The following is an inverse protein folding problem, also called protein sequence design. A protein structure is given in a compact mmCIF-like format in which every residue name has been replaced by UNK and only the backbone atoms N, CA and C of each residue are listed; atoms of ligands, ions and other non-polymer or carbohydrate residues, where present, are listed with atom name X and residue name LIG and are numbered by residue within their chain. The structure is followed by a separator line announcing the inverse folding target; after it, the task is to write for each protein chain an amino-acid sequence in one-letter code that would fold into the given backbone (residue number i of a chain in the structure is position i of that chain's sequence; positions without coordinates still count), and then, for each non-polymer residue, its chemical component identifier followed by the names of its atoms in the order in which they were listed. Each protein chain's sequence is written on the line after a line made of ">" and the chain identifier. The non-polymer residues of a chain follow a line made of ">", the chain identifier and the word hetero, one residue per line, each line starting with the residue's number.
data_IF_711157502846
#
_entry.id   IF_711157502846
#
_cell.length_a   1.000
_cell.length_b   1.000
_cell.length_c   1.000
_cell.angle_alpha   90.00
_cell.angle_beta   90.00
_cell.angle_gamma   90.00
#
_symmetry.space_group_name_H-M   'P 1'
#
loop_
_entity.id
_entity.type
_entity.pdbx_description
1 polymer ?
#
# COMPACT_ATOMS: atom_id res chain seq x y z
N UNK A 1 -8.70 26.63 -10.63
CA UNK A 1 -7.40 25.58 -10.09
C UNK A 1 -7.28 24.96 -11.16
N UNK A 2 -6.23 25.16 -11.82
CA UNK A 2 -5.98 24.22 -12.82
C UNK A 2 -5.92 22.43 -12.43
N UNK A 3 -5.88 21.20 -13.32
CA UNK A 3 -5.84 20.24 -12.92
C UNK A 3 -4.76 19.50 -12.47
N UNK A 4 -3.46 20.41 -13.28
CA UNK A 4 -2.08 19.96 -12.81
C UNK A 4 -1.91 20.87 -11.51
N UNK A 5 -2.43 21.95 -11.05
CA UNK A 5 -1.95 22.37 -9.13
C UNK A 5 -2.88 20.91 -8.63
N UNK A 6 -4.01 20.79 -8.57
CA UNK A 6 -4.34 19.44 -7.68
C UNK A 6 -3.89 18.74 -8.07
N UNK A 7 -2.98 18.07 -8.82
CA UNK A 7 -2.65 16.94 -9.25
C UNK A 7 -1.48 16.82 -8.46
N UNK A 8 -0.39 18.33 -8.92
CA UNK A 8 1.21 18.62 -7.84
C UNK A 8 0.59 18.52 -6.50
N UNK A 9 -0.03 19.25 -5.69
CA UNK A 9 -0.69 18.97 -4.11
C UNK A 9 -0.56 17.92 -4.19
N UNK A 10 -1.61 16.83 -4.52
CA UNK A 10 -1.92 15.39 -4.67
C UNK A 10 -0.75 14.50 -4.20
N UNK A 11 0.02 15.03 -5.07
CA UNK A 11 1.54 14.35 -4.92
C UNK A 11 2.51 14.88 -3.65
N UNK A 12 2.28 16.10 -4.03
CA UNK A 12 3.06 16.48 -2.29
C UNK A 12 2.53 15.93 -1.50
N UNK A 13 1.08 16.12 -1.07
CA UNK A 13 0.39 15.67 0.10
C UNK A 13 1.26 13.96 0.46
N UNK A 14 1.03 13.21 -0.80
CA UNK A 14 1.47 11.87 -0.77
C UNK A 14 2.93 11.69 -0.35
N UNK A 15 3.67 12.63 -0.91
CA UNK A 15 5.21 12.60 -0.47
C UNK A 15 5.28 12.34 0.89
N UNK A 16 4.54 13.86 1.53
CA UNK A 16 4.84 14.13 2.92
C UNK A 16 4.22 12.86 3.40
N UNK A 17 2.94 12.25 3.22
CA UNK A 17 2.57 11.35 4.32
C UNK A 17 3.23 9.72 4.19
N UNK A 18 3.97 9.57 3.26
CA UNK A 18 5.09 8.74 2.77
C UNK A 18 6.19 8.69 3.05
N UNK A 19 6.53 10.19 3.50
CA UNK A 19 7.92 10.51 4.26
C UNK A 19 7.97 10.44 5.72
N UNK A 20 6.72 10.58 6.29
CA UNK A 20 6.17 10.85 7.53
C UNK A 20 6.14 9.23 8.16
N UNK A 21 5.79 8.48 7.27
CA UNK A 21 4.99 6.90 7.60
C UNK A 21 6.93 6.12 7.14
N UNK A 22 7.05 6.30 6.44
CA UNK A 22 8.35 5.86 6.18
C UNK A 22 9.47 5.55 7.42
N UNK A 23 10.16 7.00 7.88
CA UNK A 23 10.51 7.21 8.78
C UNK A 23 9.90 7.16 10.30
N UNK A 24 8.90 7.39 10.48
CA UNK A 24 8.18 7.15 11.78
C UNK A 24 7.61 5.76 11.85
N UNK A 25 7.06 5.12 11.31
CA UNK A 25 6.70 3.97 10.84
C UNK A 25 7.81 2.91 10.74
N UNK A 26 8.69 3.20 10.31
CA UNK A 26 10.01 2.26 10.54
C UNK A 26 10.55 2.34 12.12
N UNK A 27 11.08 3.66 12.26
CA UNK A 27 11.40 3.38 14.08
C UNK A 27 10.58 2.86 14.38
N UNK A 28 9.27 2.92 14.58
CA UNK A 28 8.19 2.25 15.13
C UNK A 28 8.32 0.99 15.22
N UNK A 29 8.26 0.36 14.50
CA UNK A 29 8.49 -1.09 13.74
C UNK A 29 9.87 -1.81 14.42
N UNK A 30 10.92 -0.93 14.42
CA UNK A 30 11.84 -1.69 14.97
C UNK A 30 12.31 -1.24 16.19
N UNK A 31 11.52 -0.64 16.72
CA UNK A 31 11.54 -0.47 18.35
C UNK A 31 10.19 -1.40 18.88
N UNK A 32 9.11 -1.42 18.39
CA UNK A 32 8.07 -2.81 19.08
C UNK A 32 8.59 -4.23 18.83
N UNK A 33 9.45 -4.20 17.25
CA UNK A 33 10.17 -5.70 17.09
C UNK A 33 10.65 -6.46 18.38
N UNK A 34 10.28 -7.80 18.76
CA UNK A 34 10.44 -8.33 19.93
C UNK A 34 12.00 -8.60 19.35
N UNK A 35 13.05 -8.54 20.87
CA UNK A 35 14.47 -9.30 20.84
C UNK A 35 14.78 -10.79 21.58
N UNK A 36 15.67 -11.08 20.91
CA UNK A 36 16.19 -12.15 21.64
C UNK A 36 17.16 -12.72 21.89
N UNK A 37 17.70 -13.37 22.62
CA UNK A 37 18.91 -13.76 23.33
C UNK A 37 19.86 -14.37 21.95
N UNK A 38 19.26 -15.51 21.73
CA UNK A 38 19.73 -16.12 20.36
C UNK A 38 19.03 -16.55 19.31
N UNK A 39 19.47 -16.95 18.43
CA UNK A 39 18.70 -17.25 17.12
C UNK A 39 17.96 -18.20 16.74
N UNK A 40 17.98 -19.15 18.32
CA UNK A 40 17.36 -20.76 18.22
C UNK A 40 15.61 -20.01 18.65
N UNK A 41 15.63 -19.20 19.97
CA UNK A 41 14.88 -18.59 20.15
C UNK A 41 13.87 -17.41 19.06
N UNK A 42 14.46 -17.26 18.23
CA UNK A 42 13.97 -16.07 17.40
C UNK A 42 12.95 -17.01 16.31
N UNK A 43 13.79 -18.56 16.13
CA UNK A 43 13.49 -19.22 15.34
C UNK A 43 12.15 -19.84 15.91
N UNK A 44 12.20 -20.37 17.33
CA UNK A 44 11.17 -20.91 18.14
C UNK A 44 9.79 -19.96 18.05
N UNK A 45 10.04 -18.80 17.97
CA UNK A 45 9.05 -18.08 18.18
C UNK A 45 8.08 -17.55 16.87
N UNK A 46 8.61 -18.11 15.33
CA UNK A 46 8.34 -17.61 14.19
C UNK A 46 6.51 -18.58 14.43
N UNK A 47 5.82 -17.54 14.14
CA UNK A 47 4.33 -18.54 14.23
C UNK A 47 4.16 -19.52 12.98
N UNK A 48 3.09 -20.27 13.17
CA UNK A 48 3.05 -21.68 11.67
C UNK A 48 2.67 -20.88 11.07
N UNK A 49 2.81 -21.03 9.48
CA UNK A 49 1.84 -20.80 8.51
C UNK A 49 1.48 -21.45 7.50
N UNK A 50 0.46 -21.43 7.01
CA UNK A 50 0.23 -22.93 6.03
C UNK A 50 1.34 -22.69 4.63
N UNK A 51 1.16 -21.00 4.51
CA UNK A 51 2.09 -20.73 3.32
C UNK A 51 3.99 -21.18 3.33
N UNK A 52 3.90 -21.16 4.49
CA UNK A 52 5.23 -21.38 4.20
C UNK A 52 5.30 -22.69 4.75
N UNK A 53 4.35 -23.70 5.06
CA UNK A 53 4.68 -25.26 5.10
C UNK A 53 4.56 -25.55 3.74
N UNK A 54 3.80 -25.14 2.57
CA UNK A 54 3.73 -25.39 1.03
C UNK A 54 4.58 -24.57 0.20
N UNK A 55 4.99 -23.65 0.37
CA UNK A 55 6.14 -22.74 -0.28
C UNK A 55 7.43 -22.39 0.41
N UNK A 56 8.42 -23.34 -0.58
CA UNK A 56 10.07 -23.27 -0.27
C UNK A 56 10.14 -21.82 -0.20
N UNK A 57 11.60 -21.69 1.08
CA UNK A 57 11.59 -20.64 0.73
C UNK A 57 12.88 -20.42 -0.24
N UNK A 58 12.32 -19.35 -1.23
CA UNK A 58 13.45 -18.78 -2.59
C UNK A 58 12.90 -17.60 -2.56
N UNK A 59 14.41 -16.39 -2.36
CA UNK A 59 14.03 -15.21 -2.39
C UNK A 59 15.41 -14.38 -3.19
N UNK A 60 14.84 -14.81 -4.60
CA UNK A 60 16.24 -13.64 -5.08
C UNK A 60 16.41 -12.69 -5.51
N UNK A 61 17.69 -12.31 -5.81
CA UNK A 61 17.98 -10.63 -5.32
C UNK A 61 17.92 -9.83 -6.97
N UNK A 62 17.26 -8.79 -6.81
CA UNK A 62 17.52 -8.04 -8.15
C UNK A 62 18.36 -6.36 -8.17
N UNK A 63 18.54 -6.03 -9.25
CA UNK A 63 18.99 -4.53 -9.14
C UNK A 63 18.08 -3.58 -7.46
N UNK A 64 16.80 -3.94 -7.82
CA UNK A 64 15.75 -3.39 -7.00
C UNK A 64 15.75 -3.92 -5.70
N UNK A 65 16.37 -4.46 -4.79
CA UNK A 65 16.44 -5.43 -3.69
C UNK A 65 15.50 -7.08 -4.12
N UNK A 66 14.40 -7.39 -3.23
CA UNK A 66 13.83 -8.50 -3.44
C UNK A 66 12.97 -8.53 -4.15
N UNK A 67 12.56 -9.34 -5.50
CA UNK A 67 11.90 -9.98 -6.46
C UNK A 67 10.49 -8.85 -6.25
N UNK A 68 9.53 -9.49 -5.29
CA UNK A 68 8.49 -8.87 -4.99
C UNK A 68 8.53 -6.88 -5.32
N UNK A 69 9.41 -6.07 -4.53
CA UNK A 69 9.98 -4.67 -4.64
C UNK A 69 10.22 -4.41 -6.31
N UNK A 70 11.01 -5.23 -6.88
CA UNK A 70 11.05 -5.23 -8.19
C UNK A 70 9.36 -4.99 -9.08
N UNK A 71 8.93 -5.92 -8.70
CA UNK A 71 7.81 -6.79 -9.72
C UNK A 71 6.59 -5.57 -9.70
N UNK A 72 6.63 -4.31 -8.04
CA UNK A 72 5.94 -3.41 -7.55
C UNK A 72 6.27 -1.91 -8.66
N UNK A 73 7.69 -2.01 -8.28
CA UNK A 73 8.30 -0.65 -8.95
C UNK A 73 7.99 -0.33 -11.12
N UNK A 74 8.22 -1.63 -11.48
CA UNK A 74 7.97 -1.96 -12.42
C UNK A 74 6.73 -1.87 -13.00
N UNK A 75 5.91 -2.57 -12.60
CA UNK A 75 3.96 -2.29 -12.32
C UNK A 75 3.73 -0.82 -12.27
N UNK A 76 4.44 0.22 -11.03
CA UNK A 76 4.06 1.60 -10.62
C UNK A 76 4.74 2.38 -11.77
N UNK A 77 5.99 1.76 -12.52
CA UNK A 77 6.39 3.11 -13.95
C UNK A 77 5.31 2.57 -15.22
N UNK A 78 5.16 1.02 -15.16
CA UNK A 78 4.38 0.61 -16.26
C UNK A 78 2.80 1.62 -16.08
N UNK A 79 2.27 1.45 -15.48
CA UNK A 79 0.90 2.25 -14.78
C UNK A 79 1.05 3.95 -14.96
N UNK A 80 1.99 4.59 -14.59
CA UNK A 80 1.97 5.72 -14.47
C UNK A 80 2.55 6.34 -16.08
N UNK A 81 3.37 5.26 -17.04
CA UNK A 81 3.51 5.72 -18.33
C UNK A 81 2.12 5.44 -19.17
N UNK A 82 1.36 4.62 -18.45
CA UNK A 82 0.59 3.96 -19.50
C UNK A 82 -0.84 5.21 -19.30
N UNK A 83 -0.60 5.75 -18.18
CA UNK A 83 -1.96 6.78 -17.96
C UNK A 83 -1.45 8.03 -18.40
N UNK A 84 -0.12 8.62 -18.80
CA UNK A 84 0.50 9.53 -19.47
C UNK A 84 -0.35 9.75 -20.99
N UNK A 85 -0.18 8.38 -21.33
CA UNK A 85 -0.93 8.63 -23.26
C UNK A 85 -2.65 8.38 -22.81
N UNK A 86 -3.00 8.32 -21.95
CA UNK A 86 -4.95 8.32 -21.78
C UNK A 86 -5.64 9.86 -21.64
N UNK A 87 -6.23 10.44 -22.03
CA UNK A 87 -6.81 11.52 -22.00
C UNK A 87 -7.13 11.92 -20.96
N UNK A 88 -7.76 10.73 -19.83
CA UNK A 88 -7.79 11.27 -18.73
C UNK A 88 -7.13 10.66 -17.19
N UNK A 89 -5.59 10.57 -18.29
CA UNK A 89 -4.59 10.11 -17.38
C UNK A 89 -4.57 10.36 -15.99
N UNK A 90 -4.09 11.16 -15.80
CA UNK A 90 -4.00 12.34 -14.30
C UNK A 90 -5.27 12.36 -13.36
N UNK A 91 -6.25 12.46 -13.76
CA UNK A 91 -7.28 12.04 -12.52
C UNK A 91 -7.36 10.18 -12.34
N UNK A 92 -6.72 9.39 -13.21
CA UNK A 92 -6.67 7.99 -12.82
C UNK A 92 -5.31 7.92 -12.01
N UNK A 93 -4.56 8.81 -11.70
CA UNK A 93 -3.32 8.94 -11.49
C UNK A 93 -3.30 9.65 -9.82
N UNK A 94 -4.24 10.64 -10.12
CA UNK A 94 -4.81 11.19 -8.93
C UNK A 94 -5.87 10.14 -8.18
N UNK A 95 -6.35 9.40 -8.09
CA UNK A 95 -7.22 8.50 -7.67
C UNK A 95 -6.46 7.67 -7.15
N UNK A 96 -5.57 6.80 -7.48
CA UNK A 96 -4.18 5.83 -7.21
C UNK A 96 -3.47 6.38 -5.88
N UNK A 97 -3.00 8.06 -6.11
CA UNK A 97 -2.51 8.25 -5.34
C UNK A 97 -3.01 8.56 -3.58
N UNK A 98 -4.52 9.09 -3.84
CA UNK A 98 -4.90 9.30 -2.74
C UNK A 98 -5.48 7.67 -2.31
N UNK A 99 -6.13 7.12 -2.88
CA UNK A 99 -6.19 5.46 -1.90
C UNK A 99 -4.97 5.07 -1.41
N UNK A 100 -3.79 4.84 -2.21
CA UNK A 100 -2.38 5.16 -1.54
C UNK A 100 -2.15 5.72 -0.12
N UNK A 101 -2.39 7.18 0.06
CA UNK A 101 -2.42 7.75 0.65
C UNK A 101 -2.98 6.77 2.15
N UNK A 102 -4.45 7.03 2.05
CA UNK A 102 -5.26 6.29 2.58
C UNK A 102 -4.97 4.86 3.50
N UNK A 103 -4.65 3.93 2.79
CA UNK A 103 -3.86 3.15 2.69
C UNK A 103 -2.89 2.85 3.75
N UNK A 104 -1.48 3.93 3.20
CA UNK A 104 -0.36 4.63 4.15
C UNK A 104 -1.16 4.50 5.23
N UNK A 105 -1.72 5.33 6.15
CA UNK A 105 -2.50 5.84 6.96
C UNK A 105 -2.94 4.59 7.76
N UNK A 106 -3.57 3.89 7.21
CA UNK A 106 -4.24 2.36 7.76
C UNK A 106 -3.18 1.39 8.02
N UNK A 107 -2.48 1.53 7.52
CA UNK A 107 -0.75 0.44 7.45
C UNK A 107 -0.01 1.58 9.46
N UNK A 108 0.30 2.51 9.19
CA UNK A 108 0.53 3.53 10.06
C UNK A 108 0.18 2.85 11.59
N UNK A 109 -1.63 3.00 11.47
CA UNK A 109 -1.95 2.34 12.79
C UNK A 109 -2.32 1.25 13.10
N UNK A 110 -2.30 -0.05 11.51
CA UNK A 110 -1.75 -1.32 12.50
C UNK A 110 -0.97 -1.59 13.04
N UNK A 111 -0.07 -0.55 13.29
CA UNK A 111 1.46 -1.35 13.36
C UNK A 111 1.61 -0.71 14.83
N UNK A 112 0.78 0.35 15.32
CA UNK A 112 0.93 0.74 17.08
C UNK A 112 0.06 0.24 17.30
N UNK A 113 -0.66 -0.42 16.97
CA UNK A 113 -1.73 -1.70 17.58
C UNK A 113 -0.72 -2.96 17.61
N UNK A 114 -0.58 -3.65 16.87
CA UNK A 114 0.20 -4.64 16.94
C UNK A 114 1.21 -5.14 16.53
N UNK A 115 2.85 -5.46 16.68
CA UNK A 115 3.82 -6.32 16.66
C UNK A 115 3.68 -7.86 16.11
N UNK A 116 4.11 -8.55 15.17
CA UNK A 116 4.68 -9.45 14.98
C UNK A 116 5.99 -9.97 15.53
N UNK A 117 6.56 -11.02 15.26
CA UNK A 117 7.63 -11.90 15.10
C UNK A 117 8.33 -11.88 13.85
N UNK A 118 9.44 -11.63 13.31
CA UNK A 118 9.86 -11.54 11.73
C UNK A 118 9.46 -12.89 11.21
N UNK A 119 10.07 -13.42 10.36
CA UNK A 119 9.41 -15.05 9.66
C UNK A 119 11.17 -15.02 8.66
N UNK A 120 11.29 -13.48 8.44
CA UNK A 120 12.47 -13.66 7.03
C UNK A 120 14.06 -14.29 8.37
N UNK A 121 14.72 -14.72 7.45
CA UNK A 121 15.65 -15.24 8.01
C UNK A 121 16.93 -14.66 8.40
N UNK A 122 16.54 -12.90 7.35
CA UNK A 122 17.85 -11.97 7.29
C UNK A 122 18.06 -11.21 8.30
N UNK A 123 16.67 -11.43 9.19
CA UNK A 123 16.12 -10.16 10.74
C UNK A 123 16.57 -10.99 11.40
N UNK A 124 17.02 -11.95 11.64
CA UNK A 124 17.54 -12.60 13.00
C UNK A 124 18.52 -12.11 13.66
N UNK A 125 19.42 -12.23 13.24
CA UNK A 125 20.72 -11.50 13.32
C UNK A 125 20.13 -9.90 14.34
N UNK A 126 19.07 -9.23 13.90
CA UNK A 126 18.85 -8.00 13.91
C UNK A 126 17.95 -7.95 15.32
N UNK A 127 17.36 -9.01 15.49
CA UNK A 127 16.47 -8.94 16.89
C UNK A 127 17.35 -9.51 17.67
N UNK A 128 19.15 -9.47 17.56
CA UNK A 128 19.49 -9.85 18.48
C UNK A 128 20.09 -8.93 18.97
N UNK A 129 19.92 -7.42 18.10
CA UNK A 129 20.54 -5.86 18.52
C UNK A 129 19.66 -5.37 19.84
N UNK A 130 20.66 -5.25 20.64
CA UNK A 130 20.51 -4.70 22.04
C UNK A 130 20.21 -3.27 21.93
N UNK A 131 19.01 -2.33 22.03
CA UNK A 131 17.93 -1.24 22.19
C UNK A 131 19.10 -0.40 23.04
N UNK A 132 19.34 0.47 22.38
CA UNK A 132 19.75 1.74 22.72
C UNK A 132 19.40 3.03 22.39
N UNK A 133 19.07 4.09 23.62
CA UNK A 133 18.33 5.11 23.26
C UNK A 133 19.17 6.42 23.23
N UNK A 134 20.31 6.30 23.41
CA UNK A 134 21.13 7.69 23.31
C UNK A 134 22.51 7.85 22.79
N UNK A 135 22.95 9.11 22.71
CA UNK A 135 23.87 9.30 21.21
C UNK A 135 24.09 8.80 19.79
N UNK A 136 24.60 9.72 19.26
CA UNK A 136 24.57 9.43 17.49
C UNK A 136 24.70 7.86 17.06
N UNK A 137 24.88 6.73 17.86
CA UNK A 137 24.93 5.71 17.94
C UNK A 137 23.59 4.98 17.91
N UNK A 138 22.88 5.46 19.10
CA UNK A 138 21.38 5.41 19.30
C UNK A 138 20.59 4.50 18.50
N UNK A 139 20.13 3.83 18.70
CA UNK A 139 19.01 3.27 17.51
C UNK A 139 18.06 3.85 17.09
N UNK A 140 17.37 4.98 17.65
CA UNK A 140 16.52 5.73 17.03
C UNK A 140 17.03 6.65 16.15
N UNK A 141 18.60 7.22 16.35
CA UNK A 141 18.91 8.14 15.62
C UNK A 141 19.44 7.18 14.25
N UNK A 142 19.77 5.80 14.45
CA UNK A 142 20.41 5.20 13.77
C UNK A 142 19.80 4.57 12.39
N UNK A 143 18.18 4.66 13.18
CA UNK A 143 16.92 4.13 12.39
C UNK A 143 16.53 5.56 11.49
N UNK A 144 16.33 6.22 12.31
CA UNK A 144 16.11 8.08 11.44
C UNK A 144 17.65 7.96 10.76
N UNK A 145 18.48 7.79 10.53
CA UNK A 145 19.95 8.40 9.05
C UNK A 145 20.10 7.25 8.91
N UNK A 146 20.06 5.79 9.22
CA UNK A 146 20.10 4.62 8.07
C UNK A 146 19.14 5.08 6.84
N UNK A 147 18.14 5.31 6.97
CA UNK A 147 16.74 5.90 6.11
C UNK A 147 15.72 4.34 6.50
N UNK A 148 14.45 4.10 5.81
CA UNK A 148 13.60 3.38 5.76
C UNK A 148 13.94 2.37 5.27
N UNK A 149 15.17 1.44 5.12
CA UNK A 149 15.41 0.62 4.16
C UNK A 149 15.61 -0.77 5.13
N UNK A 150 16.10 -0.36 6.17
CA UNK A 150 16.80 -1.89 7.15
C UNK A 150 15.71 -1.84 8.44
N UNK A 151 13.77 -1.81 8.36
CA UNK A 151 13.20 -2.22 9.50
C UNK A 151 12.76 -3.70 9.23
N UNK A 152 13.37 -4.38 10.10
CA UNK A 152 12.51 -5.79 10.21
C UNK A 152 11.69 -5.85 11.24
N UNK A 153 10.86 -4.78 11.62
CA UNK A 153 9.42 -5.27 12.39
C UNK A 153 8.70 -6.00 11.16
N UNK A 154 7.94 -6.74 11.62
CA UNK A 154 7.20 -7.49 10.47
C UNK A 154 5.25 -7.06 11.08
N UNK A 155 5.06 -6.32 9.65
CA UNK A 155 3.81 -6.04 10.04
C UNK A 155 2.41 -6.42 9.69
N UNK A 156 1.97 -6.64 9.97
CA UNK A 156 0.44 -7.25 9.95
C UNK A 156 0.07 -7.17 8.49
N UNK A 157 -0.18 -5.67 8.40
CA UNK A 157 -0.53 -5.39 6.93
C UNK A 157 0.21 -4.91 6.24
N UNK A 158 -0.01 -6.10 4.96
CA UNK A 158 1.70 -5.87 4.17
C UNK A 158 1.12 -5.00 2.81
N UNK A 159 2.39 -4.35 2.77
CA UNK A 159 2.47 -3.19 2.18
C UNK A 159 2.91 -3.40 0.38
N UNK A 160 3.57 -4.49 0.24
CA UNK A 160 3.52 -5.22 -1.46
C UNK A 160 2.20 -6.19 -1.51
N UNK A 161 1.80 -6.06 -0.95
CA UNK A 161 0.50 -7.11 -1.56
C UNK A 161 -0.34 -5.84 -1.56
N UNK A 162 -0.57 -4.74 -0.86
CA UNK A 162 -1.61 -3.24 -0.78
C UNK A 162 -1.28 -2.65 -2.15
N UNK A 163 0.10 -2.30 -2.58
CA UNK A 163 0.37 -2.19 -3.67
C UNK A 163 0.13 -2.81 -5.34
N UNK A 164 0.07 -4.08 -4.92
CA UNK A 164 -0.16 -5.13 -6.23
C UNK A 164 -1.46 -5.19 -6.49
N UNK A 165 -2.33 -5.09 -5.03
CA UNK A 165 -3.67 -5.75 -5.58
C UNK A 165 -4.12 -4.39 -5.77
N UNK A 166 -4.09 -3.09 -5.14
CA UNK A 166 -4.31 -1.88 -6.19
C UNK A 166 -3.96 -1.59 -7.52
N UNK A 167 -3.10 -2.30 -7.41
CA UNK A 167 -2.42 -1.81 -9.32
C UNK A 167 -3.11 -2.82 -10.32
N UNK A 168 -3.49 -3.86 -9.56
CA UNK A 168 -4.61 -4.80 -10.29
C UNK A 168 -5.71 -4.38 -10.60
N UNK A 169 -6.30 -3.88 -9.52
CA UNK A 169 -7.72 -3.24 -9.20
C UNK A 169 -7.98 -1.88 -9.90
N UNK A 170 -6.91 -0.88 -10.36
CA UNK A 170 -6.92 0.43 -11.22
C UNK A 170 -6.70 -0.45 -12.35
N UNK A 171 -6.05 -1.01 -12.55
CA UNK A 171 -5.69 -1.67 -13.98
C UNK A 171 -6.99 -2.25 -15.00
N UNK A 172 -7.68 -2.71 -14.19
CA UNK A 172 -8.75 -3.42 -14.49
C UNK A 172 -9.96 -2.61 -14.43
N UNK A 173 -10.17 -1.75 -13.55
CA UNK A 173 -11.21 -0.65 -13.79
C UNK A 173 -11.15 0.31 -14.92
N UNK A 174 -9.87 1.02 -14.76
CA UNK A 174 -9.21 2.08 -15.82
C UNK A 174 -9.39 1.44 -17.47
N UNK A 175 -9.90 0.18 -17.45
CA UNK A 175 -8.92 -0.91 -18.72
C UNK A 175 -7.98 -0.38 -19.33
N UNK A 176 -6.90 -0.12 -18.45
CA UNK A 176 -5.68 0.65 -18.86
C UNK A 176 -4.58 -0.68 -19.49
N UNK A 177 -4.44 -1.69 -18.87
CA UNK A 177 -4.12 -2.81 -19.61
C UNK A 177 -5.39 -3.24 -20.71
N UNK A 178 -5.31 -3.45 -22.03
CA UNK A 178 -6.04 -4.30 -23.44
C UNK A 178 -6.13 -5.81 -22.58
N UNK A 179 -7.57 -5.85 -23.12
CA UNK A 179 -8.15 -6.97 -22.71
C UNK A 179 -7.69 -8.05 -23.34
N UNK A 180 -7.10 -8.41 -23.99
CA UNK A 180 -5.63 -9.55 -24.40
C UNK A 180 -4.69 -10.36 -23.41
N UNK A 181 -4.43 -8.88 -22.33
CA UNK A 181 -3.58 -8.92 -21.58
C UNK A 181 -3.66 -8.63 -19.99
N UNK A 182 -5.00 -8.70 -19.85
CA UNK A 182 -5.68 -8.48 -18.80
C UNK A 182 -5.12 -9.86 -17.56
N UNK A 183 -4.91 -10.67 -18.43
CA UNK A 183 -4.32 -12.13 -17.88
C UNK A 183 -2.96 -12.12 -17.33
N UNK A 184 -2.23 -11.12 -17.84
CA UNK A 184 -0.68 -11.10 -17.36
C UNK A 184 -1.04 -10.01 -16.23
N UNK A 185 -1.66 -9.21 -16.02
CA UNK A 185 -2.05 -8.33 -14.61
C UNK A 185 -1.97 -9.43 -13.61
N UNK A 186 -3.15 -10.60 -13.50
CA UNK A 186 -3.59 -11.40 -12.71
C UNK A 186 -2.24 -12.30 -12.66
N UNK A 187 -1.14 -12.69 -13.88
CA UNK A 187 -0.19 -13.38 -13.05
C UNK A 187 0.52 -12.97 -13.18
N UNK A 188 0.98 -11.10 -12.83
CA UNK A 188 1.94 -10.63 -11.99
C UNK A 188 1.67 -10.39 -10.32
N UNK A 189 0.29 -10.18 -10.70
CA UNK A 189 -0.12 -9.81 -8.86
C UNK A 189 0.17 -11.33 -8.47
N UNK A 190 -0.35 -12.40 -9.01
CA UNK A 190 -0.03 -13.63 -8.48
C UNK A 190 1.17 -14.13 -7.87
N UNK A 191 1.77 -13.80 -8.70
CA UNK A 191 3.52 -13.73 -8.68
C UNK A 191 4.36 -13.34 -7.81
N UNK A 192 3.19 -11.97 -7.67
CA UNK A 192 3.84 -10.99 -6.24
C UNK A 192 3.41 -11.57 -4.98
N UNK A 193 2.41 -12.11 -5.26
CA UNK A 193 1.92 -12.70 -3.52
C UNK A 193 2.85 -13.74 -3.22
N UNK A 194 3.27 -14.61 -4.33
CA UNK A 194 3.95 -16.16 -4.24
C UNK A 194 5.27 -15.10 -3.88
N UNK A 195 5.84 -14.49 -4.46
CA UNK A 195 7.17 -13.80 -3.81
C UNK A 195 7.11 -13.65 -2.44
N UNK A 196 6.05 -12.62 -2.16
CA UNK A 196 5.85 -11.92 -0.93
C UNK A 196 6.17 -13.03 0.49
N UNK A 197 5.48 -14.45 0.09
CA UNK A 197 5.24 -15.26 1.20
C UNK A 197 6.99 -16.69 1.02
N UNK A 198 7.36 -16.51 -0.56
CA UNK A 198 8.27 -17.30 -0.78
C UNK A 198 9.43 -16.79 -0.09
N UNK A 199 9.80 -15.46 0.00
CA UNK A 199 10.70 -14.65 0.61
C UNK A 199 11.05 -14.52 2.04
N UNK A 200 9.45 -14.63 3.09
CA UNK A 200 9.23 -14.92 4.18
C UNK A 200 8.92 -13.61 4.76
N UNK A 201 9.12 -12.84 3.61
CA UNK A 201 8.95 -11.27 4.12
C UNK A 201 7.49 -10.59 4.65
N UNK A 202 6.30 -11.42 5.04
CA UNK A 202 5.21 -11.34 5.18
C UNK A 202 4.88 -12.94 5.61
N UNK A 203 3.76 -12.87 6.44
CA UNK A 203 3.10 -14.26 6.78
C UNK A 203 1.96 -14.31 6.00
N UNK A 204 1.56 -15.20 5.46
CA UNK A 204 0.23 -15.70 4.68
C UNK A 204 -0.78 -14.85 4.74
N UNK A 205 -1.11 -14.65 6.15
CA UNK A 205 -2.40 -14.03 7.11
C UNK A 205 -2.27 -12.73 6.80
N UNK A 206 -0.99 -11.90 6.60
CA UNK A 206 -0.59 -10.60 6.05
C UNK A 206 -1.04 -10.39 4.45
N UNK A 207 -1.12 -11.00 3.92
CA UNK A 207 -0.77 -11.04 2.34
C UNK A 207 -2.82 -11.41 2.22
N UNK A 208 -3.22 -11.76 2.76
CA UNK A 208 -4.76 -12.52 3.12
C UNK A 208 -5.45 -10.88 3.48
N UNK A 209 -5.11 -10.33 4.64
CA UNK A 209 -6.14 -9.49 4.92
C UNK A 209 -5.14 -8.06 4.45
N UNK A 210 -4.60 -7.91 3.58
CA UNK A 210 -3.96 -6.63 3.02
C UNK A 210 -4.58 -7.03 1.89
N UNK A 211 -4.89 -7.81 1.21
CA UNK A 211 -5.70 -8.40 0.15
C UNK A 211 -7.47 -8.20 0.10
N UNK A 212 -8.07 -8.37 1.44
CA UNK A 212 -9.55 -7.81 1.71
C UNK A 212 -9.20 -6.33 1.97
N UNK A 213 -8.81 -5.45 2.95
CA UNK A 213 -8.61 -4.22 3.07
C UNK A 213 -8.85 -3.72 1.87
N UNK A 214 -7.65 -4.18 0.66
CA UNK A 214 -7.72 -3.41 -0.19
C UNK A 214 -8.61 -3.37 -1.39
N UNK A 215 -9.27 -4.69 -1.33
CA UNK A 215 -10.41 -4.66 -2.04
C UNK A 215 -11.77 -3.65 -1.49
N UNK A 216 -11.90 -3.63 -0.39
CA UNK A 216 -13.14 -3.19 0.52
C UNK A 216 -12.69 -1.62 0.24
N UNK A 217 -11.99 -1.42 0.59
CA UNK A 217 -11.40 0.11 0.35
C UNK A 217 -11.60 0.82 -0.85
N UNK A 218 -11.58 -0.02 -2.06
CA UNK A 218 -11.19 0.55 -3.23
C UNK A 218 -13.17 0.16 -3.94
N UNK A 219 -13.52 -0.43 -3.43
CA UNK A 219 -14.90 -0.73 -3.46
C UNK A 219 -15.66 0.63 -2.72
N UNK A 220 -15.29 0.72 -1.93
CA UNK A 220 -16.22 2.22 -0.91
C UNK A 220 -15.63 3.53 -1.56
N UNK A 221 -14.14 3.42 -1.64
CA UNK A 221 -13.88 4.87 -2.21
C UNK A 221 -14.83 4.66 -3.81
N UNK A 222 -14.70 4.02 -4.80
CA UNK A 222 -15.33 3.95 -5.81
C UNK A 222 -16.72 4.52 -5.78
N UNK A 223 -17.70 3.47 -4.51
CA UNK A 223 -18.46 3.76 -4.62
C UNK A 223 -18.92 5.74 -3.99
N UNK A 224 -17.81 6.11 -2.90
CA UNK A 224 -18.26 7.83 -2.80
C UNK A 224 -17.73 8.44 -4.41
N UNK A 225 -16.69 8.35 -4.88
CA UNK A 225 -16.60 9.28 -5.18
C UNK A 225 -17.95 8.82 -6.33
N UNK A 226 -18.62 8.29 -6.31
CA UNK A 226 -19.62 8.22 -7.49
C UNK A 226 -20.67 9.29 -7.01
N UNK A 227 -21.17 8.79 -5.56
CA UNK A 227 -22.13 9.46 -4.99
C UNK A 227 -21.84 10.89 -4.91
N UNK A 228 -20.53 11.65 -4.83
CA UNK A 228 -19.94 13.08 -4.65
C UNK A 228 -20.49 13.46 -5.68
N UNK A 229 -20.13 12.57 -6.78
CA UNK A 229 -20.38 13.21 -8.37
C UNK A 229 -21.95 13.27 -8.38
N UNK A 230 -22.43 12.28 -8.24
CA UNK A 230 -23.97 12.73 -8.39
C UNK A 230 -24.70 13.77 -7.46
N UNK A 231 -24.06 13.91 -6.26
CA UNK A 231 -24.16 14.97 -5.83
C UNK A 231 -24.47 16.79 -6.05
N UNK A 232 -23.07 16.93 -6.89
CA UNK A 232 -22.60 17.58 -7.56
C UNK A 232 -23.53 17.94 -8.59
N UNK A 233 -24.06 17.40 -9.31
CA UNK A 233 -24.42 17.07 -11.08
C UNK A 233 -26.11 17.52 -10.71
N UNK A 234 -26.70 17.06 -9.22
CA UNK A 234 -27.38 17.29 -8.99
C UNK A 234 -27.85 18.93 -8.33
N UNK A 235 -26.72 19.32 -7.32
CA UNK A 235 -26.75 20.32 -7.10
C UNK A 235 -27.15 21.95 -8.63
N UNK A 236 -25.90 21.28 -9.13
CA UNK A 236 -25.63 22.07 -10.78
C UNK A 236 -26.95 21.55 -11.68
N UNK A 237 -27.72 20.83 -11.40
CA UNK A 237 -28.81 21.07 -12.33
C UNK A 237 -29.83 21.68 -11.70
N UNK A 238 -29.84 21.96 -10.04
CA UNK A 238 -30.62 22.66 -9.08
C UNK A 238 -30.42 24.30 -9.39
N UNK A 239 -28.99 24.84 -9.65
CA UNK A 239 -28.61 26.17 -9.40
C UNK A 239 -28.97 26.50 -11.08
N UNK A 240 -28.71 25.25 -12.46
CA UNK A 240 -29.07 25.79 -13.59
C UNK A 240 -30.65 26.19 -14.33
N UNK A 241 -31.68 25.35 -13.26
CA UNK A 241 -32.80 25.57 -13.14
C UNK A 241 -33.70 26.02 -12.39
N UNK A 242 -33.69 27.11 -11.65
CA UNK A 242 -34.18 28.13 -11.08
C UNK A 242 -36.16 28.28 -10.88
N UNK A 243 -36.12 27.98 -12.03
CA UNK A 243 -37.84 27.75 -12.00
C UNK A 243 -38.33 26.36 -12.52
N UNK A 244 -38.85 25.81 -11.17
CA UNK A 244 -39.89 25.17 -10.72
C UNK A 244 -40.36 25.76 -9.34
N UNK A 245 -40.84 26.71 -9.76
CA UNK A 245 -41.94 27.48 -8.52
C UNK A 245 -42.98 26.43 -8.93
N UNK A 246 -43.03 25.75 -7.22
CA UNK A 246 -43.79 24.78 -6.63
C UNK A 246 -45.44 25.35 -6.61
N UNK A 247 -45.72 25.94 -7.47
CA UNK A 247 -47.23 26.44 -7.63
C UNK A 247 -47.74 26.14 -8.57
N UNK A 248 -47.46 25.33 -9.36
CA UNK A 248 -48.35 25.15 -10.93
C UNK A 248 -48.77 23.40 -11.02
N UNK A 249 -49.44 22.76 -9.92
CA UNK A 249 -49.49 21.51 -10.60
C UNK A 249 -50.77 21.04 -9.42
N UNK A 250 -51.63 22.20 -9.21
CA UNK A 250 -52.79 22.08 -8.50
C UNK A 250 -53.88 22.85 -9.01
N UNK A 251 -53.57 23.34 -10.56
CA UNK A 251 -55.07 23.52 -11.22
C UNK A 251 -54.73 23.73 -12.90
N UNK A 252 -55.84 22.13 -13.28
CA UNK A 252 -56.39 22.19 -14.28
C UNK A 252 -55.89 20.94 -14.43
#
# INVERSE_FOLDING_TARGET
>A
MNIYNKFICSVCFFVTCASIMAILGDALAWFRMPKYETIEDTKSHILNDVGFDLIVYSCPKTIFGNVQTAIIILSLVLYFVRCMFMINGLVYMQQFIHMSCIMMLLRTTTLSLTSMPNPNPKCFEESLAPIEYTGYDGSVFKTIHSGATKSCGNLMFSGHTMFLTMLYLFENKHKIVPRKLVFLSFVKTAAGYYYIISCRSHYTIDVWISCLITNMTFHLYNTYQKSFFAAILIERDEESNPMIDIETIHIA
#
